data_IF_596987724445
#
_entry.id   IF_596987724445
#
_cell.length_a   1.000
_cell.length_b   1.000
_cell.length_c   1.000
_cell.angle_alpha   90.00
_cell.angle_beta   90.00
_cell.angle_gamma   90.00
#
_symmetry.space_group_name_H-M   'P 1'
#
loop_
_entity.id
_entity.type
_entity.pdbx_description
1 polymer ?
#
# COMPACT_ATOMS: atom_id res chain seq x y z
N UNK A 1 -4.41 -14.02 0.86
CA UNK A 1 -3.29 -13.72 0.49
C UNK A 1 -3.41 -12.28 0.36
N UNK A 2 -1.34 -11.97 0.46
CA UNK A 2 -1.14 -10.53 0.89
C UNK A 2 -0.03 -10.15 -0.38
N UNK A 3 0.24 -9.09 -0.06
CA UNK A 3 1.38 -8.27 -0.61
C UNK A 3 2.07 -7.32 0.21
N UNK A 4 3.96 -7.19 -0.27
CA UNK A 4 4.21 -7.01 0.92
C UNK A 4 5.45 -6.11 -0.21
N UNK A 5 4.64 -4.37 -0.48
CA UNK A 5 5.65 -3.75 -1.29
C UNK A 5 6.79 -2.93 -0.72
N UNK A 6 7.80 -2.37 -0.82
CA UNK A 6 8.99 -1.81 -0.56
C UNK A 6 8.01 -0.72 0.48
N UNK A 7 8.76 -0.75 1.71
CA UNK A 7 8.60 0.01 2.63
C UNK A 7 8.46 1.71 1.82
N UNK A 8 9.39 1.82 0.98
CA UNK A 8 9.82 3.29 0.60
C UNK A 8 8.55 3.92 -0.22
N UNK A 9 7.99 3.00 -0.94
CA UNK A 9 6.60 3.72 -0.97
C UNK A 9 6.13 5.01 0.06
N UNK A 10 5.76 4.48 0.94
CA UNK A 10 5.06 5.16 2.20
C UNK A 10 5.97 6.05 2.27
N UNK A 11 7.12 5.84 2.76
CA UNK A 11 8.44 6.90 3.22
C UNK A 11 8.03 8.03 2.31
N UNK A 12 8.26 7.97 1.09
CA UNK A 12 8.29 8.92 -0.13
C UNK A 12 7.21 9.49 0.22
N UNK A 13 6.00 8.91 0.35
CA UNK A 13 4.37 9.54 0.06
C UNK A 13 4.40 10.27 1.38
N UNK A 14 4.79 9.83 2.70
CA UNK A 14 4.91 10.71 3.78
C UNK A 14 5.68 11.46 4.04
N UNK A 15 6.53 11.78 3.34
CA UNK A 15 7.51 12.53 3.07
C UNK A 15 7.08 14.16 2.07
N UNK A 16 5.74 13.20 1.49
CA UNK A 16 5.36 14.08 0.17
C UNK A 16 5.59 14.50 -1.06
N UNK A 17 6.62 13.18 -1.78
CA UNK A 17 7.10 13.46 -2.59
C UNK A 17 6.11 12.65 -3.81
N UNK A 18 6.55 12.55 -4.66
CA UNK A 18 5.40 12.33 -6.10
C UNK A 18 6.49 10.93 -6.91
N UNK A 19 5.52 10.09 -7.08
CA UNK A 19 6.52 8.69 -7.09
C UNK A 19 5.56 8.40 -8.59
N UNK A 20 6.89 7.42 -9.01
CA UNK A 20 6.89 7.24 -10.12
C UNK A 20 7.27 5.58 -10.25
N UNK A 21 6.32 4.13 -10.81
CA UNK A 21 6.52 2.77 -10.46
C UNK A 21 6.08 2.34 -11.49
N UNK A 22 6.77 1.03 -11.93
CA UNK A 22 5.82 -0.33 -12.67
C UNK A 22 5.08 -0.50 -12.27
N UNK A 23 4.13 -1.08 -13.29
CA UNK A 23 2.62 -1.66 -12.37
C UNK A 23 3.06 -3.18 -12.63
N UNK A 24 3.07 -3.08 -10.98
CA UNK A 24 2.93 -4.83 -10.79
C UNK A 24 1.64 -5.56 -9.90
N UNK A 25 1.31 -6.83 -9.59
CA UNK A 25 -0.07 -6.60 -8.48
C UNK A 25 -0.19 -6.70 -7.53
N UNK A 26 -0.66 -6.33 -7.13
CA UNK A 26 -1.11 -5.74 -5.44
C UNK A 26 -1.33 -4.02 -5.34
N UNK A 27 -0.50 -3.39 -6.31
CA UNK A 27 -0.01 -2.03 -6.00
C UNK A 27 -1.38 -1.25 -5.63
N UNK A 28 -2.38 -1.48 -6.59
CA UNK A 28 -4.04 -1.09 -6.07
C UNK A 28 -4.69 -1.30 -5.04
N UNK A 29 -3.95 -1.98 -4.43
CA UNK A 29 -4.04 -2.12 -2.77
C UNK A 29 -3.42 -1.06 -1.77
N UNK A 30 -2.68 -0.69 -2.16
CA UNK A 30 -2.10 0.33 -1.44
C UNK A 30 -2.92 1.60 -1.99
N UNK A 31 -1.82 1.91 -3.04
CA UNK A 31 -2.36 3.54 -4.08
C UNK A 31 -3.22 3.16 -4.64
N UNK A 32 -4.18 4.10 -5.36
CA UNK A 32 -5.06 4.34 -6.79
C UNK A 32 -3.82 5.15 -7.95
N UNK A 33 -3.64 4.17 -9.13
CA UNK A 33 -3.10 4.17 -10.40
C UNK A 33 -3.32 5.59 -10.46
N UNK A 34 -2.46 6.58 -11.32
CA UNK A 34 -2.72 8.17 -12.27
C UNK A 34 -3.03 8.63 -11.22
N UNK A 35 -3.67 8.48 -9.81
CA UNK A 35 -4.33 9.52 -8.71
C UNK A 35 -3.10 10.07 -7.87
N UNK A 36 -2.58 8.84 -7.01
CA UNK A 36 -1.89 8.84 -5.92
C UNK A 36 -0.30 8.49 -6.30
N UNK A 37 -0.08 7.80 -7.32
CA UNK A 37 1.46 6.99 -7.83
C UNK A 37 1.07 6.88 -9.70
N UNK A 38 2.69 7.30 -10.09
CA UNK A 38 2.33 7.48 -11.69
C UNK A 38 2.45 5.88 -11.89
N UNK A 39 2.17 5.58 -12.58
CA UNK A 39 2.50 4.45 -13.64
C UNK A 39 3.59 4.55 -14.93
N UNK A 40 4.31 3.80 -15.13
CA UNK A 40 5.27 3.80 -16.50
C UNK A 40 5.71 2.49 -16.43
N UNK A 41 5.48 1.97 -17.31
CA UNK A 41 6.37 0.31 -17.42
C UNK A 41 7.13 0.65 -19.09
N UNK A 42 7.35 2.09 -19.55
CA UNK A 42 8.13 2.55 -20.49
C UNK A 42 9.32 3.83 -20.13
N UNK A 43 10.45 3.71 -20.79
CA UNK A 43 11.17 5.12 -20.60
C UNK A 43 10.16 6.31 -21.11
N UNK A 44 9.61 6.17 -22.39
CA UNK A 44 8.80 7.43 -22.12
C UNK A 44 7.37 8.11 -21.31
N UNK A 45 7.29 6.86 -21.05
CA UNK A 45 6.42 7.09 -19.47
C UNK A 45 6.63 7.72 -18.34
N UNK A 46 8.36 7.21 -18.07
CA UNK A 46 8.73 8.19 -17.10
C UNK A 46 9.40 9.83 -17.90
N UNK A 47 9.68 9.80 -18.96
CA UNK A 47 9.76 10.92 -19.44
C UNK A 47 8.74 12.11 -19.85
N UNK A 48 7.39 11.11 -19.89
CA UNK A 48 6.46 11.94 -20.16
C UNK A 48 5.82 12.44 -18.17
N UNK A 49 5.75 11.54 -17.73
CA UNK A 49 5.92 11.73 -15.89
C UNK A 49 7.01 12.99 -15.44
N UNK A 50 7.92 13.06 -15.91
CA UNK A 50 8.76 14.23 -15.80
C UNK A 50 8.72 15.60 -16.25
N UNK A 51 7.60 15.58 -17.49
CA UNK A 51 6.78 16.72 -17.82
C UNK A 51 5.54 17.25 -17.46
N UNK A 52 5.21 16.57 -16.55
CA UNK A 52 3.87 16.96 -15.74
C UNK A 52 3.91 18.25 -15.21
N UNK A 53 2.94 19.14 -15.09
CA UNK A 53 3.59 20.37 -14.55
C UNK A 53 3.24 20.47 -13.23
N UNK A 54 3.54 21.02 -12.28
CA UNK A 54 3.86 21.69 -11.06
C UNK A 54 2.86 21.20 -10.53
N UNK A 55 1.26 21.89 -10.65
CA UNK A 55 -0.19 21.54 -10.68
C UNK A 55 -0.62 20.02 -10.16
N UNK A 56 -0.32 19.34 -11.68
CA UNK A 56 -0.47 17.92 -11.53
C UNK A 56 0.08 16.88 -10.31
N UNK A 57 1.62 17.29 -10.34
CA UNK A 57 2.57 16.84 -9.59
C UNK A 57 1.84 17.03 -7.89
N UNK A 58 1.78 18.37 -7.71
CA UNK A 58 0.97 18.91 -6.56
C UNK A 58 -0.05 17.67 -6.58
N UNK A 59 -0.87 17.76 -6.76
CA UNK A 59 -2.19 17.19 -6.89
C UNK A 59 -1.97 15.66 -6.52
N UNK A 60 -0.86 14.65 -7.21
CA UNK A 60 -0.50 13.62 -6.78
C UNK A 60 0.31 13.29 -5.66
N UNK A 61 1.31 14.13 -4.99
CA UNK A 61 1.77 14.21 -4.09
C UNK A 61 1.18 14.14 -3.07
N UNK A 62 -0.13 15.37 -3.05
CA UNK A 62 -0.80 15.69 -1.90
C UNK A 62 -1.60 14.32 -1.47
N UNK A 63 -2.40 13.73 -2.21
CA UNK A 63 -3.50 12.27 -2.03
C UNK A 63 -2.41 11.29 -2.04
N UNK A 64 -1.26 11.03 -2.23
CA UNK A 64 -0.39 9.92 -2.07
C UNK A 64 -0.25 10.19 -0.52
N UNK A 65 0.17 11.78 0.15
CA UNK A 65 0.57 11.82 1.76
C UNK A 65 -0.49 11.45 2.51
N UNK A 66 -2.00 11.87 2.06
CA UNK A 66 -3.47 11.82 2.69
C UNK A 66 -3.73 10.32 2.75
N UNK A 67 -3.44 9.43 1.82
CA UNK A 67 -3.67 8.18 1.54
C UNK A 67 -2.78 7.88 2.72
N UNK A 68 -1.63 7.69 2.58
CA UNK A 68 -0.78 7.29 3.50
C UNK A 68 -0.24 7.19 5.29
N UNK A 69 -1.06 8.74 5.10
CA UNK A 69 -0.93 8.78 6.84
C UNK A 69 -2.00 8.88 7.04
N UNK A 70 -3.26 8.34 6.44
CA UNK A 70 -4.69 7.90 6.79
C UNK A 70 -4.47 6.46 7.08
N UNK A 71 -3.88 5.76 5.94
CA UNK A 71 -3.82 4.24 6.33
C UNK A 71 -2.67 3.47 6.32
N UNK A 72 -1.83 4.08 6.20
CA UNK A 72 -0.03 3.58 5.72
C UNK A 72 0.57 3.22 7.02
N UNK A 73 -0.01 4.26 7.99
CA UNK A 73 1.23 4.15 9.12
C UNK A 73 1.67 3.18 10.15
N UNK A 74 2.63 3.00 10.76
CA UNK A 74 2.98 1.77 11.74
C UNK A 74 2.13 1.56 12.49
N UNK A 75 1.75 2.68 13.35
CA UNK A 75 0.51 2.73 13.74
C UNK A 75 -0.81 2.23 13.75
N UNK A 76 -1.17 2.25 12.29
CA UNK A 76 -2.63 2.25 11.89
C UNK A 76 -1.89 0.17 11.53
N UNK A 77 -0.88 -0.01 11.02
CA UNK A 77 -0.67 -1.59 10.44
C UNK A 77 -0.25 -1.90 12.17
N UNK A 78 0.09 -1.95 12.73
CA UNK A 78 -0.01 -2.25 14.66
C UNK A 78 -1.57 -2.55 14.72
N UNK A 79 -2.45 -1.58 14.75
CA UNK A 79 -3.84 -2.04 14.93
C UNK A 79 -4.56 -2.91 14.46
N UNK A 80 -4.24 -2.74 12.57
CA UNK A 80 -4.80 -4.16 11.92
C UNK A 80 -4.49 -5.05 12.35
N UNK A 81 -2.83 -5.74 12.66
CA UNK A 81 -2.47 -6.78 13.25
C UNK A 81 -3.12 -7.57 14.34
N UNK A 82 -3.14 -6.46 15.01
CA UNK A 82 -4.06 -6.87 16.83
C UNK A 82 -4.98 -7.08 16.59
N UNK A 83 -6.09 -6.88 15.87
CA UNK A 83 -7.57 -6.95 15.28
C UNK A 83 -7.33 -8.32 14.74
N UNK A 84 -6.61 -8.58 13.64
CA UNK A 84 -6.24 -9.70 13.06
C UNK A 84 -5.81 -10.80 13.58
N UNK A 85 -4.96 -11.06 15.09
CA UNK A 85 -4.93 -11.53 15.53
C UNK A 85 -5.89 -11.77 16.76
N UNK A 86 -6.38 -10.86 17.43
CA UNK A 86 -7.79 -11.09 18.18
C UNK A 86 -8.84 -11.83 17.19
N UNK A 87 -9.17 -11.79 16.20
CA UNK A 87 -10.06 -12.57 15.15
C UNK A 87 -9.67 -13.79 14.98
N UNK A 88 -8.80 -14.17 14.82
CA UNK A 88 -8.18 -15.48 14.74
C UNK A 88 -8.25 -16.33 15.91
N UNK A 89 -7.78 -15.84 16.75
CA UNK A 89 -7.85 -16.60 18.11
C UNK A 89 -9.79 -16.57 18.33
N UNK A 90 -10.01 -15.95 18.35
CA UNK A 90 -11.56 -16.12 18.30
C UNK A 90 -12.50 -16.87 17.44
N UNK A 91 -11.85 -17.05 16.04
CA UNK A 91 -12.53 -17.82 15.08
C UNK A 91 -11.66 -19.26 15.43
N UNK A 92 -11.12 -19.34 15.96
CA UNK A 92 -9.76 -21.02 16.56
C UNK A 92 -10.80 -21.75 17.53
N UNK A 93 -11.66 -20.94 18.37
CA UNK A 93 -12.79 -21.99 19.00
C UNK A 93 -13.41 -23.28 18.76
N UNK A 94 -13.48 -23.30 17.23
CA UNK A 94 -13.80 -24.88 16.33
C UNK A 94 -13.18 -25.25 16.08
N UNK A 95 -11.65 -25.59 17.05
CA UNK A 95 -10.90 -26.89 16.58
C UNK A 95 -11.41 -28.48 17.08
N UNK A 96 -11.88 -29.26 16.20
CA UNK A 96 -12.34 -30.54 16.82
C UNK A 96 -11.27 -30.90 16.96
N UNK A 97 -11.65 -31.98 18.02
CA UNK A 97 -10.88 -32.93 18.89
C UNK A 97 -9.73 -33.48 17.69
N UNK A 98 -8.34 -33.11 18.23
CA UNK A 98 -7.28 -34.45 17.26
C UNK A 98 -7.33 -35.52 17.94
N UNK A 99 -8.31 -36.42 16.84
CA UNK A 99 -8.53 -37.77 16.85
C UNK A 99 -6.95 -38.59 16.71
N UNK A 100 -6.33 -38.86 18.17
CA UNK A 100 -5.05 -39.73 18.52
C UNK A 100 -5.57 -41.61 17.54
N UNK A 101 -4.91 -41.25 16.37
CA UNK A 101 -5.16 -42.67 16.17
C UNK A 101 -4.08 -43.67 16.72
N UNK A 102 -4.60 -44.76 17.66
CA UNK A 102 -4.13 -46.10 17.98
C UNK A 102 -3.71 -46.62 16.72
#
# INVERSE_FOLDING_TARGET
RGWCPSGRLFEAAACGAAMVSDTWPGLSSFFQPGSEIILADTTDDVVAAVRLSDSEVDAIRRRARERVLDEHTSAQRARELDRLMSDALQGSTASEPLKEAI
#
